data_IF_671177514191
#
_entry.id   IF_671177514191
#
_cell.length_a   1.000
_cell.length_b   1.000
_cell.length_c   1.000
_cell.angle_alpha   90.00
_cell.angle_beta   90.00
_cell.angle_gamma   90.00
#
_symmetry.space_group_name_H-M   'P 1'
#
loop_
_entity.id
_entity.type
_entity.pdbx_description
1 polymer ?
#
# COMPACT_ATOMS: atom_id res chain seq x y z
N UNK A 1 9.55 -16.67 18.46
CA UNK A 1 9.74 -16.49 16.96
C UNK A 1 8.22 -15.54 17.11
N UNK A 2 8.60 -14.05 16.93
CA UNK A 2 7.14 -13.49 15.88
C UNK A 2 7.09 -13.69 14.96
N UNK A 3 5.72 -13.96 14.60
CA UNK A 3 5.02 -14.31 13.65
C UNK A 3 5.59 -13.16 12.55
N UNK A 4 5.95 -13.46 11.12
CA UNK A 4 6.21 -12.32 10.36
C UNK A 4 4.15 -11.63 10.46
N UNK A 5 4.10 -11.20 9.50
CA UNK A 5 2.94 -10.30 9.38
C UNK A 5 2.94 -10.71 7.90
N UNK A 6 1.41 -11.37 7.61
CA UNK A 6 0.76 -11.44 6.56
C UNK A 6 1.10 -10.08 5.65
N UNK A 7 1.60 -10.16 4.54
CA UNK A 7 1.05 -9.46 3.16
C UNK A 7 -0.42 -9.27 2.29
N UNK A 8 -1.15 -8.80 2.25
CA UNK A 8 -2.10 -8.00 1.70
C UNK A 8 -1.69 -7.20 0.29
N UNK A 9 -2.09 -8.27 -0.54
CA UNK A 9 -1.83 -7.78 -1.89
C UNK A 9 -3.27 -7.60 -2.05
N UNK A 10 -2.92 -5.76 -2.61
CA UNK A 10 -4.91 -5.13 -3.12
C UNK A 10 -4.87 -5.28 -4.89
N UNK A 11 -5.85 -5.95 -5.03
CA UNK A 11 -5.90 -6.25 -6.86
C UNK A 11 -7.41 -5.88 -7.03
N UNK A 12 -7.61 -5.43 -8.67
CA UNK A 12 -8.75 -5.17 -9.30
C UNK A 12 -8.05 -5.51 -11.01
N UNK A 13 -8.75 -6.44 -11.54
CA UNK A 13 -8.41 -7.29 -12.87
C UNK A 13 -9.34 -6.39 -13.88
N UNK A 14 -10.61 -5.84 -13.38
CA UNK A 14 -11.26 -5.20 -14.15
C UNK A 14 -11.38 -3.95 -13.34
N UNK A 15 -10.78 -2.74 -14.42
CA UNK A 15 -10.71 -1.20 -14.35
C UNK A 15 -12.16 -0.73 -14.12
N UNK A 16 -12.84 -0.66 -12.87
CA UNK A 16 -14.10 -0.51 -12.44
C UNK A 16 -13.68 1.33 -12.14
N UNK A 17 -12.69 1.89 -12.11
CA UNK A 17 -12.65 3.65 -12.41
C UNK A 17 -11.94 3.76 -13.74
N UNK A 18 -12.58 4.83 -14.21
CA UNK A 18 -12.36 5.05 -15.65
C UNK A 18 -11.33 5.93 -15.55
N UNK A 19 -10.44 6.58 -14.48
CA UNK A 19 -9.45 7.57 -14.64
C UNK A 19 -7.80 7.01 -14.65
N UNK A 20 -8.27 5.25 -14.62
CA UNK A 20 -6.97 4.52 -14.42
C UNK A 20 -6.62 4.37 -15.47
N UNK A 21 -5.14 4.24 -15.80
CA UNK A 21 -4.34 4.40 -17.39
C UNK A 21 -4.01 2.46 -17.46
N UNK A 22 -3.90 1.97 -16.84
CA UNK A 22 -3.70 0.14 -17.28
C UNK A 22 -5.35 -0.34 -17.22
N UNK A 23 -5.64 -0.47 -18.45
CA UNK A 23 -7.15 -0.82 -18.68
C UNK A 23 -7.48 -2.37 -18.46
N UNK A 24 -6.00 -2.81 -19.53
CA UNK A 24 -5.75 -4.16 -20.37
C UNK A 24 -6.14 -5.33 -19.21
N UNK A 25 -6.89 -6.40 -19.01
CA UNK A 25 -7.04 -7.43 -17.96
C UNK A 25 -5.91 -8.31 -17.84
N UNK A 26 -5.27 -8.46 -19.54
CA UNK A 26 -4.28 -9.39 -18.96
C UNK A 26 -3.46 -9.02 -18.60
N UNK A 27 -2.83 -7.74 -18.91
CA UNK A 27 -1.79 -6.59 -18.81
C UNK A 27 -1.62 -7.06 -16.95
N UNK A 28 -2.65 -6.64 -16.21
CA UNK A 28 -3.10 -6.60 -14.72
C UNK A 28 -3.10 -7.80 -14.17
N UNK A 29 -3.20 -8.97 -14.60
CA UNK A 29 -3.20 -10.38 -14.40
C UNK A 29 -2.09 -10.76 -14.47
N UNK A 30 -1.04 -10.35 -15.28
CA UNK A 30 0.54 -10.40 -15.95
C UNK A 30 1.28 -9.89 -14.62
N UNK A 31 1.22 -8.83 -14.29
CA UNK A 31 1.97 -7.79 -13.56
C UNK A 31 1.69 -8.15 -12.11
N UNK A 32 0.76 -8.88 -11.67
CA UNK A 32 -0.37 -9.31 -10.35
C UNK A 32 0.83 -10.42 -10.30
N UNK A 33 1.04 -11.58 -11.33
CA UNK A 33 1.43 -12.68 -11.42
C UNK A 33 3.18 -12.50 -10.55
N UNK A 34 3.34 -11.08 -11.83
CA UNK A 34 5.24 -10.56 -11.74
C UNK A 34 5.32 -10.55 -9.95
N UNK A 35 4.91 -9.47 -9.34
CA UNK A 35 4.12 -8.90 -7.92
C UNK A 35 4.46 -10.34 -7.28
N UNK A 36 3.60 -11.33 -7.14
CA UNK A 36 3.68 -12.37 -6.39
C UNK A 36 5.08 -13.03 -6.50
N UNK A 37 5.73 -13.38 -7.95
CA UNK A 37 6.76 -13.67 -8.18
C UNK A 37 7.59 -13.22 -7.32
N UNK A 38 7.62 -12.00 -7.40
CA UNK A 38 8.95 -10.88 -6.57
C UNK A 38 8.63 -11.00 -5.34
N UNK A 39 7.18 -10.86 -4.41
CA UNK A 39 6.96 -11.06 -3.23
C UNK A 39 7.98 -12.56 -3.02
N UNK A 40 7.33 -13.24 -3.31
CA UNK A 40 7.93 -15.01 -3.04
C UNK A 40 8.87 -14.93 -3.30
N UNK A 41 9.89 -14.29 -4.37
CA UNK A 41 11.63 -14.27 -3.98
C UNK A 41 11.96 -13.77 -2.83
N UNK A 42 11.89 -12.57 -2.36
CA UNK A 42 12.19 -11.53 -1.16
C UNK A 42 11.46 -12.17 -0.07
N UNK A 43 10.84 -13.03 0.41
CA UNK A 43 10.23 -13.88 1.30
C UNK A 43 9.39 -15.64 1.23
N UNK A 44 10.21 -16.40 0.76
CA UNK A 44 9.65 -17.39 0.42
C UNK A 44 8.88 -18.23 0.75
N UNK A 45 8.93 -17.95 2.74
CA UNK A 45 8.00 -18.75 3.22
C UNK A 45 6.82 -17.80 4.14
N UNK A 46 6.79 -16.38 3.34
CA UNK A 46 5.31 -15.40 3.59
C UNK A 46 4.46 -16.15 3.19
N UNK A 47 3.58 -15.43 4.14
CA UNK A 47 2.15 -15.51 4.12
C UNK A 47 1.12 -14.41 2.93
N UNK A 48 0.99 -14.78 2.18
CA UNK A 48 0.46 -13.81 1.48
C UNK A 48 -1.15 -14.01 0.86
N UNK A 49 -2.19 -12.62 1.01
CA UNK A 49 -3.20 -12.45 0.89
C UNK A 49 -3.26 -11.87 -0.69
N UNK A 50 -4.06 -12.47 -1.53
CA UNK A 50 -4.58 -11.98 -2.88
C UNK A 50 -5.97 -11.40 -2.95
N UNK A 51 -6.17 -10.07 -2.84
CA UNK A 51 -7.99 -9.94 -2.75
C UNK A 51 -8.37 -9.06 -3.71
N UNK A 52 -8.53 -9.78 -4.39
CA UNK A 52 -9.33 -8.66 -5.88
C UNK A 52 -10.74 -8.36 -6.17
N UNK A 53 -10.93 -6.93 -5.75
CA UNK A 53 -12.26 -6.11 -5.95
C UNK A 53 -12.99 -6.29 -7.35
N UNK A 54 -12.79 -6.96 -8.06
CA UNK A 54 -13.47 -6.77 -9.60
C UNK A 54 -14.10 -8.47 -9.61
N UNK A 55 -13.81 -9.22 -8.31
CA UNK A 55 -14.78 -10.37 -8.78
C UNK A 55 -13.58 -11.26 -9.45
N UNK A 56 -12.73 -11.70 -9.97
CA UNK A 56 -11.47 -12.07 -10.52
C UNK A 56 -11.24 -13.22 -9.70
N UNK A 57 -11.24 -14.49 -9.44
CA UNK A 57 -10.79 -15.41 -9.35
C UNK A 57 -9.58 -16.11 -9.19
N UNK A 58 -8.29 -15.65 -8.69
CA UNK A 58 -6.83 -15.85 -8.72
C UNK A 58 -6.18 -17.43 -8.43
N UNK A 59 -7.10 -18.08 -7.76
CA UNK A 59 -6.76 -19.42 -6.94
C UNK A 59 -6.33 -20.23 -8.29
N UNK A 60 -6.68 -20.20 -9.40
CA UNK A 60 -6.64 -21.35 -10.16
C UNK A 60 -5.45 -20.91 -10.67
N UNK A 61 -4.81 -19.53 -10.98
CA UNK A 61 -3.31 -19.15 -11.61
C UNK A 61 -2.55 -19.24 -10.19
N UNK A 62 -2.52 -19.08 -8.98
CA UNK A 62 -1.90 -19.49 -8.00
C UNK A 62 -1.42 -20.61 -7.79
N UNK A 63 -2.45 -21.55 -7.94
CA UNK A 63 -2.26 -22.99 -7.77
C UNK A 63 -1.35 -23.38 -9.21
N UNK A 64 -1.43 -22.99 -10.16
CA UNK A 64 -0.55 -23.00 -11.76
C UNK A 64 0.70 -22.49 -11.70
N UNK A 65 1.07 -21.57 -11.22
CA UNK A 65 2.11 -20.82 -11.31
C UNK A 65 3.24 -21.44 -9.74
N UNK A 66 2.26 -21.26 -9.18
CA UNK A 66 3.11 -21.52 -7.33
C UNK A 66 2.35 -22.16 -6.37
N UNK A 67 2.42 -23.52 -6.67
CA UNK A 67 1.47 -24.34 -5.95
C UNK A 67 2.29 -24.80 -4.27
N UNK A 68 3.46 -24.38 -4.23
CA UNK A 68 4.25 -24.39 -2.60
C UNK A 68 4.08 -23.39 -1.89
N UNK A 69 3.27 -22.02 -2.38
CA UNK A 69 3.12 -21.09 -1.83
C UNK A 69 2.14 -20.50 -0.90
N UNK A 70 2.14 -20.34 0.12
CA UNK A 70 0.96 -19.40 1.12
C UNK A 70 0.41 -18.56 0.87
N UNK A 71 -0.64 -18.83 -0.36
CA UNK A 71 -1.43 -17.68 -0.95
C UNK A 71 -2.68 -17.79 -0.63
N UNK A 72 -3.50 -16.93 0.06
CA UNK A 72 -5.42 -17.22 0.17
C UNK A 72 -5.40 -16.42 -0.71
N UNK A 73 -6.28 -16.48 -1.76
CA UNK A 73 -6.91 -15.90 -2.70
C UNK A 73 -7.96 -15.68 -2.09
N UNK A 74 -8.97 -13.96 -2.13
CA UNK A 74 -10.08 -13.77 -1.84
C UNK A 74 -10.62 -12.60 -2.99
N UNK A 75 -11.32 -13.07 -3.72
CA UNK A 75 -12.43 -12.12 -4.31
C UNK A 75 -13.64 -11.98 -4.11
N UNK A 76 -14.37 -10.49 -4.96
CA UNK A 76 -15.77 -10.30 -4.50
C UNK A 76 -15.70 -8.64 -5.45
N UNK A 77 -16.65 -8.25 -6.07
CA UNK A 77 -17.52 -7.40 -6.63
C UNK A 77 -17.64 -5.97 -5.79
N UNK A 78 -16.58 -5.56 -6.31
CA UNK A 78 -16.98 -3.47 -5.45
C UNK A 78 -17.94 -3.12 -6.11
N UNK A 79 -18.44 -2.15 -5.24
CA UNK A 79 -19.52 -1.16 -5.63
C UNK A 79 -19.26 -0.14 -6.39
N UNK A 80 -19.33 -0.91 -8.18
CA UNK A 80 -19.18 -0.01 -9.06
C UNK A 80 -19.37 1.30 -8.63
N UNK A 81 -20.94 1.94 -8.41
CA UNK A 81 -21.56 3.80 -8.65
C UNK A 81 -20.80 4.07 -7.42
N UNK A 82 -20.04 3.58 -6.55
CA UNK A 82 -19.89 4.36 -5.33
C UNK A 82 -18.28 4.61 -5.98
N UNK A 83 -17.52 3.83 -6.58
CA UNK A 83 -16.36 3.87 -6.84
C UNK A 83 -16.03 4.75 -8.25
N UNK A 84 -17.08 4.99 -8.84
CA UNK A 84 -17.40 6.24 -9.50
C UNK A 84 -17.79 7.73 -9.22
N UNK A 85 -18.40 7.49 -7.85
CA UNK A 85 -18.38 8.56 -7.88
C UNK A 85 -17.52 8.95 -6.25
N UNK A 86 -16.70 8.08 -5.91
CA UNK A 86 -15.41 8.02 -4.41
C UNK A 86 -14.43 7.71 -5.59
N UNK A 87 -14.20 7.20 -6.43
CA UNK A 87 -12.89 7.50 -7.25
C UNK A 87 -11.84 5.93 -6.87
N UNK A 88 -11.06 5.56 -7.04
CA UNK A 88 -10.22 4.26 -6.84
C UNK A 88 -9.88 3.59 -5.46
N UNK A 89 -9.86 5.01 -4.40
CA UNK A 89 -9.45 4.72 -3.29
C UNK A 89 -10.67 4.22 -2.26
N UNK A 90 -11.96 5.08 -2.90
CA UNK A 90 -12.70 4.18 -2.41
C UNK A 90 -13.00 2.62 -2.60
N UNK A 91 -12.43 1.66 -3.92
CA UNK A 91 -12.08 0.70 -4.41
C UNK A 91 -11.29 -0.06 -3.62
N UNK A 92 -9.79 0.63 -3.07
CA UNK A 92 -9.15 -0.07 -2.41
C UNK A 92 -9.53 -0.06 -1.02
N UNK A 93 -10.29 0.77 -0.48
CA UNK A 93 -10.84 0.57 1.12
C UNK A 93 -11.46 -0.43 1.32
N UNK A 94 -12.58 -0.80 0.08
CA UNK A 94 -13.53 -2.01 0.32
C UNK A 94 -13.04 -3.38 0.51
N UNK A 95 -11.65 -2.70 -0.61
CA UNK A 95 -11.11 -4.78 -1.26
C UNK A 95 -10.46 -5.04 0.03
N UNK A 96 -9.56 -4.00 0.90
CA UNK A 96 -8.75 -4.14 2.34
C UNK A 96 -10.13 -4.81 3.45
N UNK A 97 -10.91 -3.90 3.44
CA UNK A 97 -12.17 -4.78 4.47
C UNK A 97 -12.89 -5.92 4.49
N UNK A 98 -13.01 -5.77 3.10
CA UNK A 98 -13.27 -7.43 2.21
C UNK A 98 -12.58 -8.87 3.02
N UNK A 99 -11.45 -8.21 2.58
CA UNK A 99 -10.05 -9.21 3.28
C UNK A 99 -10.30 -9.30 4.72
N UNK A 100 -10.31 -7.98 5.40
CA UNK A 100 -10.15 -7.95 6.94
C UNK A 100 -11.40 -9.07 7.44
N UNK A 101 -12.69 -8.83 6.82
CA UNK A 101 -13.51 -10.00 7.53
C UNK A 101 -13.84 -11.13 6.91
N UNK A 102 -12.57 -11.61 6.08
CA UNK A 102 -13.17 -13.04 5.12
C UNK A 102 -11.27 -13.96 5.17
N UNK A 103 -10.45 -12.95 5.47
CA UNK A 103 -9.15 -14.09 5.51
C UNK A 103 -8.73 -14.22 6.66
N UNK A 104 -8.77 -15.52 6.64
CA UNK A 104 -8.40 -16.62 8.03
C UNK A 104 -6.63 -16.05 8.18
N UNK A 105 -6.01 -15.95 7.41
CA UNK A 105 -4.43 -15.30 8.07
C UNK A 105 -4.80 -13.93 8.52
N UNK A 106 -5.64 -12.96 7.61
CA UNK A 106 -5.63 -11.54 8.61
C UNK A 106 -6.21 -11.85 9.95
N UNK A 107 -7.28 -12.36 9.78
CA UNK A 107 -8.29 -12.75 10.99
C UNK A 107 -6.75 -13.01 12.58
N UNK A 108 -6.29 -14.30 12.42
CA UNK A 108 -5.19 -14.64 13.13
C UNK A 108 -4.27 -13.54 13.24
N UNK A 109 -3.62 -12.74 12.67
CA UNK A 109 -2.63 -11.51 12.70
C UNK A 109 -3.18 -10.41 13.56
N UNK A 110 -2.30 -9.90 14.58
CA UNK A 110 -2.40 -8.66 15.04
C UNK A 110 -2.19 -7.57 14.02
N UNK A 111 -1.60 -7.65 13.04
CA UNK A 111 -0.69 -6.60 12.52
C UNK A 111 -0.64 -7.06 10.99
N UNK A 112 -0.72 -6.25 10.13
CA UNK A 112 -0.40 -6.64 8.16
C UNK A 112 0.56 -5.62 7.66
N UNK A 113 1.08 -6.14 6.37
CA UNK A 113 1.71 -5.65 5.52
C UNK A 113 0.51 -5.27 4.72
N UNK A 114 0.26 -3.98 4.03
CA UNK A 114 -0.27 -3.39 2.65
C UNK A 114 0.71 -3.46 1.45
N UNK A 115 -0.03 -3.95 0.49
CA UNK A 115 0.60 -3.46 -0.71
C UNK A 115 -0.10 -3.51 -1.93
N UNK A 116 -0.29 -2.72 -2.53
CA UNK A 116 -0.92 -2.90 -4.16
C UNK A 116 -0.24 -3.66 -5.01
N UNK A 117 -1.58 -5.06 -5.46
CA UNK A 117 -0.68 -6.48 -5.71
C UNK A 117 -0.37 -6.46 -7.07
N UNK A 118 0.06 -5.21 -8.18
CA UNK A 118 1.00 -5.09 -9.06
C UNK A 118 2.50 -4.27 -8.50
N UNK A 119 2.45 -4.75 -7.43
CA UNK A 119 3.94 -3.81 -6.91
C UNK A 119 4.25 -4.53 -5.48
N UNK A 120 5.47 -4.75 -5.68
CA UNK A 120 6.39 -5.15 -4.55
C UNK A 120 7.24 -3.96 -4.33
N UNK A 121 7.64 -4.65 -3.03
CA UNK A 121 8.75 -3.69 -1.88
C UNK A 121 10.19 -3.95 -1.89
N UNK A 122 11.45 -3.58 -2.87
CA UNK A 122 13.04 -4.68 -2.95
C UNK A 122 13.77 -4.86 -1.58
N UNK A 123 12.90 -3.76 -0.62
CA UNK A 123 13.79 -4.11 1.04
C UNK A 123 12.90 -3.75 1.61
N UNK A 124 12.00 -4.97 1.57
CA UNK A 124 10.98 -5.26 2.66
C UNK A 124 11.36 -5.75 4.12
N UNK A 125 12.54 -6.43 4.01
CA UNK A 125 12.92 -6.46 5.18
C UNK A 125 13.75 -5.63 6.11
N UNK A 126 14.16 -4.38 5.29
CA UNK A 126 14.56 -3.48 6.13
C UNK A 126 13.10 -2.31 6.48
N UNK A 127 12.23 -2.58 5.97
CA UNK A 127 10.94 -1.66 6.36
C UNK A 127 10.78 -2.51 7.61
N UNK A 128 10.59 -3.90 7.74
CA UNK A 128 9.99 -4.39 8.37
C UNK A 128 10.23 -4.15 9.99
N UNK A 129 12.39 -4.14 10.10
CA UNK A 129 12.84 -3.64 10.72
C UNK A 129 12.67 -2.54 11.59
N UNK A 130 11.54 -1.74 10.82
CA UNK A 130 11.68 -0.68 11.86
C UNK A 130 10.29 -0.29 12.20
N UNK A 131 9.39 -1.69 12.15
CA UNK A 131 7.68 -1.54 12.53
C UNK A 131 7.51 -0.75 14.04
N UNK A 132 6.85 0.17 14.03
CA UNK A 132 6.69 0.87 15.24
C UNK A 132 5.35 -0.06 16.28
N UNK A 133 4.71 -1.02 15.61
CA UNK A 133 3.54 -1.54 16.47
C UNK A 133 2.63 -1.19 16.53
N UNK A 134 2.10 0.59 15.21
CA UNK A 134 1.00 1.12 15.23
C UNK A 134 0.64 0.96 13.44
N UNK A 135 1.68 2.12 12.97
CA UNK A 135 1.48 2.44 11.60
C UNK A 135 2.75 2.92 10.93
N UNK A 136 2.87 2.49 9.86
CA UNK A 136 4.02 2.86 9.60
C UNK A 136 3.77 3.32 7.92
N UNK A 137 4.08 4.03 7.05
CA UNK A 137 3.52 4.72 5.62
C UNK A 137 5.08 5.41 5.04
N UNK A 138 5.10 5.91 3.78
CA UNK A 138 6.00 7.01 2.99
C UNK A 138 5.25 7.68 3.01
N UNK A 139 5.86 8.98 2.78
CA UNK A 139 5.01 10.22 2.80
C UNK A 139 6.23 11.01 1.51
N UNK A 140 5.17 11.80 0.87
CA UNK A 140 5.69 13.11 -0.45
C UNK A 140 5.92 14.43 0.24
N UNK A 141 7.09 14.63 0.59
CA UNK A 141 7.56 15.82 0.55
C UNK A 141 7.88 16.76 -0.70
N UNK A 142 7.17 18.15 -0.64
CA UNK A 142 7.67 18.81 -1.96
C UNK A 142 8.64 19.90 -1.50
N UNK A 143 8.89 20.29 -2.51
CA UNK A 143 10.30 21.77 -2.03
C UNK A 143 11.35 20.82 -1.06
N UNK A 144 11.57 20.00 -0.98
CA UNK A 144 12.92 19.72 -0.67
C UNK A 144 14.45 20.23 -1.17
N UNK A 145 14.48 19.64 -2.21
CA UNK A 145 15.68 20.56 -2.70
C UNK A 145 15.47 22.49 -3.72
N UNK A 146 14.88 22.88 -2.90
CA UNK A 146 14.47 24.06 -3.31
C UNK A 146 14.51 24.88 -2.11
N UNK A 147 14.66 26.32 -2.33
CA UNK A 147 14.63 27.52 -1.60
C UNK A 147 13.26 27.55 -0.85
N UNK A 148 12.58 26.80 -1.01
CA UNK A 148 11.05 27.33 -0.35
C UNK A 148 10.87 26.06 0.91
N UNK A 149 10.31 26.24 1.57
CA UNK A 149 10.12 25.87 2.98
C UNK A 149 9.48 24.67 2.14
N UNK A 150 10.00 23.21 2.85
CA UNK A 150 9.73 21.84 2.33
C UNK A 150 8.47 21.76 3.40
N UNK A 151 7.14 20.72 2.24
CA UNK A 151 5.85 20.69 2.86
C UNK A 151 5.38 18.90 2.94
N UNK A 152 5.04 18.79 3.78
CA UNK A 152 4.34 17.23 3.85
C UNK A 152 2.89 17.15 2.88
N UNK A 153 3.07 17.14 1.63
CA UNK A 153 1.15 16.98 0.82
C UNK A 153 0.73 15.53 1.18
N UNK A 154 1.36 14.72 0.77
CA UNK A 154 0.68 13.42 1.33
C UNK A 154 0.97 12.09 1.63
N UNK A 155 0.35 10.79 2.42
CA UNK A 155 1.33 9.89 2.43
C UNK A 155 1.17 9.20 1.43
N UNK A 156 1.96 7.59 1.46
CA UNK A 156 1.57 6.84 0.54
C UNK A 156 0.86 5.80 1.10
N UNK A 157 -0.36 5.23 0.10
CA UNK A 157 -1.18 4.00 0.55
C UNK A 157 -0.97 3.16 -0.02
N UNK A 158 0.29 3.16 -1.35
CA UNK A 158 0.68 1.78 -1.89
C UNK A 158 1.14 0.99 -1.16
N UNK A 159 2.40 0.49 0.44
CA UNK A 159 2.55 -0.18 0.94
C UNK A 159 3.14 0.95 2.13
N UNK A 160 2.40 0.08 3.03
CA UNK A 160 2.13 0.16 5.11
C UNK A 160 2.41 -0.48 5.62
N UNK A 161 2.54 -0.73 6.68
CA UNK A 161 2.30 -0.91 7.71
C UNK A 161 1.81 -1.44 8.99
N UNK A 162 0.45 -1.82 9.28
CA UNK A 162 -0.52 -1.35 10.36
C UNK A 162 -0.73 -2.01 10.79
N UNK A 163 -1.26 -1.90 12.77
CA UNK A 163 -1.72 -2.80 13.29
C UNK A 163 -3.06 -2.88 13.15
N UNK A 164 -3.85 -3.76 13.17
CA UNK A 164 -5.08 -4.37 12.64
C UNK A 164 -6.17 -3.43 13.37
N UNK A 165 -6.46 -3.02 14.57
CA UNK A 165 -7.00 -2.52 16.02
C UNK A 165 -6.73 -0.74 15.35
N UNK A 166 -5.44 -0.64 15.34
CA UNK A 166 -5.13 0.71 14.90
C UNK A 166 -6.03 1.07 13.12
N UNK A 167 -6.13 0.29 12.27
CA UNK A 167 -6.57 0.33 11.11
C UNK A 167 -8.01 0.71 11.23
N UNK A 168 -8.87 -0.38 11.83
CA UNK A 168 -10.29 -0.66 12.38
C UNK A 168 -10.85 0.85 12.64
N UNK A 169 -10.04 0.92 13.48
CA UNK A 169 -10.24 2.72 14.30
C UNK A 169 -10.40 3.44 13.76
N UNK A 170 -9.15 4.19 13.10
CA UNK A 170 -8.91 4.91 12.66
C UNK A 170 -8.61 5.06 11.03
N UNK A 171 -8.48 3.84 10.05
CA UNK A 171 -8.07 4.33 8.86
C UNK A 171 -9.72 3.30 7.99
N UNK A 172 -10.25 2.63 8.76
CA UNK A 172 -11.31 1.74 7.92
C UNK A 172 -12.23 2.35 6.95
N UNK A 173 -12.85 3.80 7.67
CA UNK A 173 -13.76 4.70 7.46
C UNK A 173 -13.25 5.91 6.46
N UNK A 174 -11.93 6.11 6.26
CA UNK A 174 -10.76 6.64 5.24
C UNK A 174 -11.66 6.89 3.62
N UNK A 175 -12.37 5.97 3.22
CA UNK A 175 -12.24 5.76 2.15
C UNK A 175 -14.06 5.97 1.58
N UNK A 176 -14.95 6.03 3.24
CA UNK A 176 -16.51 6.43 2.88
C UNK A 176 -16.36 7.97 2.86
N UNK A 177 -15.49 8.50 3.73
CA UNK A 177 -15.81 9.78 4.59
C UNK A 177 -15.74 11.02 3.14
N UNK A 178 -15.86 10.72 1.97
CA UNK A 178 -15.73 11.82 1.16
C UNK A 178 -17.15 12.61 1.16
N UNK A 179 -16.98 14.13 1.39
CA UNK A 179 -17.88 14.96 1.28
C UNK A 179 -17.74 15.27 -0.09
N UNK A 180 -18.49 15.87 -1.32
CA UNK A 180 -19.12 15.76 -2.30
C UNK A 180 -17.98 16.58 -3.01
N UNK A 181 -17.81 16.22 -4.69
CA UNK A 181 -17.15 17.48 -5.49
C UNK A 181 -15.45 18.10 -4.92
N UNK A 182 -15.22 17.61 -4.09
CA UNK A 182 -13.50 18.03 -3.60
C UNK A 182 -12.57 17.10 -3.67
N UNK A 183 -11.98 17.32 -4.59
CA UNK A 183 -10.64 16.73 -5.34
C UNK A 183 -9.49 15.79 -4.37
N UNK A 184 -10.01 15.71 -2.65
CA UNK A 184 -9.30 15.06 -1.81
C UNK A 184 -8.93 13.55 -1.90
N UNK A 185 -7.52 12.98 -2.28
CA UNK A 185 -7.66 11.20 -2.39
C UNK A 185 -7.27 11.08 -0.87
N UNK A 186 -7.60 9.44 -1.34
CA UNK A 186 -7.14 8.87 0.57
C UNK A 186 -5.87 8.44 1.11
N UNK A 187 -4.99 8.99 0.02
CA UNK A 187 -3.59 9.74 0.61
C UNK A 187 -4.09 10.78 1.68
N UNK A 188 -4.65 11.84 1.17
CA UNK A 188 -4.77 13.22 1.74
C UNK A 188 -5.37 12.77 3.36
N UNK A 189 -6.65 12.06 3.56
CA UNK A 189 -7.51 11.36 4.42
C UNK A 189 -6.57 10.43 5.26
N UNK A 190 -5.49 9.79 4.88
CA UNK A 190 -4.80 8.74 5.51
C UNK A 190 -4.14 9.99 6.39
N UNK A 191 -3.41 11.18 5.91
CA UNK A 191 -2.92 12.01 6.26
C UNK A 191 -3.23 12.84 7.14
N UNK A 192 -4.28 13.42 7.23
CA UNK A 192 -5.19 14.08 7.80
C UNK A 192 -5.65 13.31 8.79
N UNK A 193 -6.11 11.99 9.03
CA UNK A 193 -6.01 11.14 10.29
C UNK A 193 -4.68 10.73 11.15
N UNK A 194 -3.17 10.80 10.53
CA UNK A 194 -2.64 10.52 11.55
C UNK A 194 -2.09 11.95 11.85
N UNK A 195 -2.38 13.49 11.33
CA UNK A 195 -2.49 14.64 11.98
C UNK A 195 -3.15 14.86 13.12
N UNK A 196 -4.46 14.07 12.81
CA UNK A 196 -5.64 14.24 13.72
C UNK A 196 -5.29 13.67 14.88
N UNK A 197 -5.15 12.21 14.85
CA UNK A 197 -4.65 11.11 16.20
C UNK A 197 -3.15 11.60 16.75
N UNK A 198 -2.48 12.46 16.32
CA UNK A 198 -0.72 13.15 16.51
C UNK A 198 -0.27 12.29 16.67
N UNK A 199 0.28 11.14 15.22
CA UNK A 199 0.97 9.77 15.51
C UNK A 199 2.10 11.02 15.33
N UNK A 200 2.63 10.74 16.23
CA UNK A 200 4.53 10.29 16.05
C UNK A 200 4.78 9.03 15.47
N UNK A 201 6.48 9.24 14.58
CA UNK A 201 7.01 7.62 14.27
C UNK A 201 6.48 6.99 13.32
N UNK A 202 5.71 7.49 12.15
CA UNK A 202 4.58 6.84 11.30
C UNK A 202 5.33 6.90 10.14
N UNK A 203 6.18 7.35 9.78
CA UNK A 203 7.14 7.44 8.81
C UNK A 203 8.68 6.62 8.58
N UNK A 204 8.46 5.97 7.59
CA UNK A 204 9.73 4.97 7.56
C UNK A 204 10.69 6.17 7.23
N UNK A 205 12.19 5.41 8.31
CA UNK A 205 13.71 6.49 8.15
C UNK A 205 14.40 5.96 6.57
N UNK A 206 14.10 4.46 6.68
CA UNK A 206 14.54 4.55 5.34
C UNK A 206 13.30 3.80 4.13
N UNK A 207 12.83 4.71 3.35
CA UNK A 207 12.09 4.71 2.59
C UNK A 207 11.72 3.39 1.85
N UNK A 208 10.76 3.15 1.26
CA UNK A 208 10.14 1.44 0.76
C UNK A 208 10.54 1.66 -0.57
N UNK A 209 11.14 0.72 -1.02
CA UNK A 209 11.99 0.63 -2.66
C UNK A 209 10.60 0.36 -3.20
N UNK A 210 9.59 1.00 -3.84
CA UNK A 210 8.56 0.38 -4.78
C UNK A 210 8.87 0.10 -6.22
N UNK A 211 8.54 -1.32 -6.75
CA UNK A 211 8.85 -1.96 -7.62
C UNK A 211 7.45 -2.05 -8.43
N UNK A 212 7.31 -2.58 -9.83
CA UNK A 212 6.41 -3.41 -10.66
C UNK A 212 5.72 -1.72 -11.08
N UNK A 213 4.25 -2.27 -11.62
CA UNK A 213 3.24 -1.36 -12.39
C UNK A 213 2.20 -0.41 -11.52
N UNK A 214 2.31 0.59 -11.27
CA UNK A 214 0.75 1.60 -10.70
C UNK A 214 -0.19 1.32 -11.71
N UNK A 215 -1.10 0.77 -11.40
CA UNK A 215 -2.59 0.96 -12.30
C UNK A 215 -3.02 1.78 -12.25
N UNK A 216 -2.96 2.58 -11.62
CA UNK A 216 -3.65 4.22 -11.52
C UNK A 216 -2.62 5.15 -12.71
N UNK A 217 -1.10 4.67 -12.69
CA UNK A 217 -0.16 5.42 -13.73
C UNK A 217 0.17 4.44 -14.91
N UNK A 218 -0.31 3.42 -14.75
CA UNK A 218 0.23 2.74 -16.14
C UNK A 218 1.34 2.62 -15.82
N UNK A 219 2.27 3.25 -15.35
CA UNK A 219 4.10 3.23 -15.42
C UNK A 219 4.69 2.50 -14.52
N UNK A 220 6.01 1.68 -15.54
CA UNK A 220 6.33 0.40 -14.55
C UNK A 220 7.30 1.39 -13.89
N UNK A 221 7.35 1.60 -12.53
CA UNK A 221 8.16 1.58 -11.83
C UNK A 221 9.83 0.81 -11.71
N UNK A 222 10.88 1.48 -12.73
CA UNK A 222 11.71 1.04 -13.18
C UNK A 222 12.46 1.68 -12.24
N UNK A 223 13.45 1.02 -10.94
CA UNK A 223 14.38 1.24 -10.23
C UNK A 223 15.55 1.24 -10.24
N UNK A 224 15.82 2.71 -10.78
CA UNK A 224 16.84 2.62 -10.94
C UNK A 224 17.56 3.89 -9.74
N UNK A 225 19.23 3.48 -10.15
CA UNK A 225 20.05 3.49 -8.53
C UNK A 225 20.03 5.17 -8.71
N UNK A 226 19.96 6.12 -9.45
CA UNK A 226 19.49 7.56 -8.99
C UNK A 226 18.49 7.82 -8.50
N UNK A 227 17.07 7.23 -8.74
CA UNK A 227 16.07 7.72 -7.82
C UNK A 227 16.11 6.86 -6.47
N UNK A 228 16.61 5.87 -6.45
CA UNK A 228 16.77 5.52 -5.10
C UNK A 228 17.75 6.69 -3.79
N UNK A 229 18.68 6.98 -4.82
CA UNK A 229 19.72 7.80 -3.94
C UNK A 229 18.84 9.03 -3.84
N UNK A 230 18.12 9.94 -4.71
CA UNK A 230 17.50 11.06 -4.43
C UNK A 230 16.08 10.84 -3.61
N UNK A 231 15.53 9.73 -3.51
CA UNK A 231 14.59 9.53 -2.29
C UNK A 231 15.41 9.41 -0.99
N UNK A 232 16.26 8.63 -0.94
CA UNK A 232 16.98 8.39 0.37
C UNK A 232 17.60 9.23 0.73
N UNK A 233 18.16 10.29 0.08
CA UNK A 233 19.01 12.12 0.36
C UNK A 233 17.68 12.91 0.62
N UNK A 234 16.29 12.71 0.10
CA UNK A 234 15.27 13.62 0.56
C UNK A 234 14.86 13.30 1.82
N UNK A 235 14.69 11.84 2.12
CA UNK A 235 14.27 11.23 3.38
C UNK A 235 14.92 11.99 4.64
N UNK A 236 16.43 11.54 3.90
CA UNK A 236 17.27 12.08 5.12
C UNK A 236 17.56 13.31 5.29
N UNK A 237 17.25 14.10 4.29
CA UNK A 237 17.22 16.03 4.51
C UNK A 237 15.99 16.36 5.59
N UNK A 238 14.41 15.65 5.23
CA UNK A 238 13.38 15.97 5.99
C UNK A 238 13.48 15.46 7.44
N UNK A 239 13.74 14.12 7.87
CA UNK A 239 14.21 13.52 8.77
C UNK A 239 15.01 14.47 9.64
N UNK A 240 15.48 15.21 9.43
CA UNK A 240 16.59 15.97 10.20
C UNK A 240 15.95 17.69 10.19
N UNK A 241 14.91 17.56 9.44
CA UNK A 241 14.21 19.24 9.50
C UNK A 241 13.66 19.06 10.92
N UNK A 242 13.69 20.38 12.07
CA UNK A 242 13.02 19.78 13.21
C UNK A 242 11.42 19.89 12.77
N UNK A 243 11.00 20.33 12.00
CA UNK A 243 9.45 19.99 11.38
C UNK A 243 8.67 19.24 11.60
N UNK A 244 9.48 18.37 10.93
CA UNK A 244 9.13 16.76 10.45
C UNK A 244 9.93 15.91 11.18
N UNK A 245 10.85 15.94 11.74
CA UNK A 245 11.58 15.02 12.81
C UNK A 245 11.07 14.12 13.72
N UNK A 246 10.21 14.65 13.90
CA UNK A 246 9.09 13.54 15.10
C UNK A 246 8.51 12.85 14.28
N UNK A 247 8.17 12.72 13.19
CA UNK A 247 7.29 11.83 11.77
C UNK A 247 7.66 10.67 11.58
N UNK A 248 9.50 10.77 11.85
CA UNK A 248 10.21 10.17 11.18
C UNK A 248 10.50 9.11 12.74
N UNK A 249 9.84 7.25 12.48
CA UNK A 249 10.60 6.47 12.78
C UNK A 249 12.17 5.93 13.67
N UNK A 250 12.74 6.94 13.69
CA UNK A 250 14.40 6.73 14.05
C UNK A 250 14.33 5.61 15.17
N UNK A 251 14.71 4.83 14.94
CA UNK A 251 15.46 3.49 16.04
C UNK A 251 16.90 3.97 16.43
#
# INVERSE_FOLDING_TARGET
>A
MSNLPPVLLTSSVIAMDHSVHLKDEALRIFHTLESIKEWLRINPNGQYILCDGSGFDFSPLMIENFPDANIECLFFINNADLILKHGKGFGEGEIILYALGHSKTLNEAEWFVKCTGKLWVDNFWQCLDQWNRQFLCQAFFSNVFSLKKSRLEYVDTRFYLVNKDFYQAHLSRAHIERGGLGKRSIEDRFLEIVMREELSNFLFETPPIVCGVGGGSGKYYKDSKTRRLKEKLRSWIISHNSKFESLFNKR
#
